data_IF_243835480489
#
_entry.id   IF_243835480489
#
_cell.length_a   1.000
_cell.length_b   1.000
_cell.length_c   1.000
_cell.angle_alpha   90.00
_cell.angle_beta   90.00
_cell.angle_gamma   90.00
#
_symmetry.space_group_name_H-M   'P 1'
#
loop_
_entity.id
_entity.type
_entity.pdbx_description
1 polymer ?
#
# COMPACT_ATOMS: atom_id res chain seq x y z
N UNK A 1 7.02 31.28 17.79
CA UNK A 1 6.08 30.68 18.10
C UNK A 1 6.46 29.04 17.08
N UNK A 2 6.42 28.19 17.86
CA UNK A 2 7.20 26.87 17.39
C UNK A 2 5.78 26.08 16.48
N UNK A 3 6.40 25.81 15.52
CA UNK A 3 5.38 24.53 14.89
C UNK A 3 4.88 23.70 15.39
N UNK A 4 3.92 23.41 16.51
CA UNK A 4 3.46 22.07 17.33
C UNK A 4 3.07 21.01 16.30
N UNK A 5 4.11 19.94 16.45
CA UNK A 5 3.81 18.71 15.35
C UNK A 5 2.78 18.01 15.05
N UNK A 6 1.62 18.81 14.14
CA UNK A 6 -0.16 18.08 13.99
C UNK A 6 -0.02 16.84 13.40
N UNK A 7 0.76 16.58 12.50
CA UNK A 7 1.19 15.05 12.24
C UNK A 7 1.06 13.46 12.95
N UNK A 8 1.12 13.65 14.20
CA UNK A 8 0.79 12.23 15.17
C UNK A 8 -0.65 12.39 15.63
N UNK A 9 -0.79 13.36 15.71
CA UNK A 9 -2.49 13.58 16.06
C UNK A 9 -3.47 13.21 14.71
N UNK A 10 -2.64 13.76 13.90
CA UNK A 10 -3.68 13.39 12.55
C UNK A 10 -3.71 11.89 12.32
N UNK A 11 -2.77 11.01 12.06
CA UNK A 11 -2.48 9.54 11.94
C UNK A 11 -3.23 9.01 13.09
N UNK A 12 -2.95 9.61 14.05
CA UNK A 12 -3.96 8.74 15.30
C UNK A 12 -5.73 8.85 14.96
N UNK A 13 -5.72 9.90 14.50
CA UNK A 13 -7.52 9.99 14.22
C UNK A 13 -8.02 9.69 13.14
N UNK A 14 -6.54 9.63 11.63
CA UNK A 14 -6.66 8.24 10.32
C UNK A 14 -6.58 7.28 11.27
N UNK A 15 -5.82 6.61 11.84
CA UNK A 15 -5.99 4.83 11.74
C UNK A 15 -7.44 4.65 12.68
N UNK A 16 -7.68 5.62 13.84
CA UNK A 16 -9.47 5.21 14.44
C UNK A 16 -10.60 5.40 13.19
N UNK A 17 -10.23 6.06 12.37
CA UNK A 17 -11.53 6.06 11.27
C UNK A 17 -11.36 4.81 10.61
N UNK A 18 -10.30 4.40 10.27
CA UNK A 18 -9.88 3.39 9.09
C UNK A 18 -10.56 1.47 10.34
N UNK A 19 -10.18 1.94 11.31
CA UNK A 19 -10.03 0.42 12.17
C UNK A 19 -11.95 0.55 12.64
N UNK A 20 -12.63 1.47 12.83
CA UNK A 20 -14.23 1.73 12.84
C UNK A 20 -14.75 0.88 11.57
N UNK A 21 -14.23 0.67 10.64
CA UNK A 21 -15.46 0.41 9.64
C UNK A 21 -14.60 -1.63 9.74
N UNK A 22 -15.99 -2.25 9.86
CA UNK A 22 -15.89 -3.49 10.30
C UNK A 22 -16.51 -4.05 9.15
N UNK A 23 -15.97 -3.24 7.98
CA UNK A 23 -16.48 -4.22 6.52
C UNK A 23 -15.63 -4.19 5.73
N UNK A 24 -14.40 -4.72 5.83
CA UNK A 24 -13.67 -5.29 4.85
C UNK A 24 -13.76 -6.90 4.75
N UNK A 25 -14.99 -6.81 4.04
CA UNK A 25 -14.65 -8.19 3.03
C UNK A 25 -13.55 -8.83 1.94
N UNK A 26 -12.99 -10.02 2.18
CA UNK A 26 -12.11 -10.41 1.27
C UNK A 26 -12.12 -10.01 0.05
N UNK A 27 -11.19 -8.65 -0.14
CA UNK A 27 -11.07 -7.99 -1.22
C UNK A 27 -10.05 -7.62 -1.85
N UNK A 28 -9.41 -8.67 -3.17
CA UNK A 28 -8.37 -7.92 -3.60
C UNK A 28 -8.17 -6.48 -4.55
N UNK A 29 -7.11 -5.36 -3.62
CA UNK A 29 -7.09 -4.48 -3.88
C UNK A 29 -5.52 -4.24 -4.54
N UNK A 30 -5.72 -3.16 -5.15
CA UNK A 30 -4.02 -2.85 -5.90
C UNK A 30 -3.61 -1.88 -5.60
N UNK A 31 -2.17 -1.88 -5.57
CA UNK A 31 -1.38 -0.32 -5.38
C UNK A 31 -0.07 -0.48 -6.37
N UNK A 32 -0.05 0.91 -6.66
CA UNK A 32 1.31 1.30 -7.16
C UNK A 32 2.31 2.17 -6.40
N UNK A 33 3.26 2.07 -7.01
CA UNK A 33 4.41 3.02 -6.40
C UNK A 33 5.63 3.14 -7.63
N UNK A 34 6.05 4.06 -7.84
CA UNK A 34 7.67 4.54 -7.97
C UNK A 34 8.43 3.88 -6.56
N UNK A 35 9.24 2.75 -7.20
CA UNK A 35 10.44 2.43 -6.13
C UNK A 35 12.01 2.56 -6.93
N UNK A 36 12.88 3.01 -6.01
CA UNK A 36 14.37 3.03 -6.44
C UNK A 36 14.67 1.69 -7.16
N UNK A 37 15.92 1.57 -7.65
CA UNK A 37 16.58 0.05 -8.54
C UNK A 37 16.50 -0.90 -7.13
N UNK A 38 17.28 0.23 -6.05
CA UNK A 38 17.93 -0.98 -4.61
C UNK A 38 16.98 -1.78 -4.21
N UNK A 39 15.47 -0.82 -4.05
CA UNK A 39 14.70 -1.16 -3.09
C UNK A 39 13.77 -2.19 -4.26
N UNK A 40 13.96 -2.51 -5.26
CA UNK A 40 12.87 -3.02 -6.17
C UNK A 40 13.48 -4.60 -6.11
N UNK A 41 15.25 -4.67 -6.09
CA UNK A 41 15.70 -5.84 -5.48
C UNK A 41 15.49 -6.73 -4.36
N UNK A 42 15.29 -5.71 -3.35
CA UNK A 42 14.38 -6.21 -2.04
C UNK A 42 13.29 -6.79 -2.13
N UNK A 43 12.01 -6.45 -3.31
CA UNK A 43 10.98 -6.49 -3.07
C UNK A 43 10.91 -7.88 -4.18
N UNK A 44 11.72 -8.09 -5.14
CA UNK A 44 12.09 -9.34 -6.08
C UNK A 44 12.00 -10.39 -5.32
N UNK A 45 13.33 -9.87 -4.48
CA UNK A 45 13.52 -11.33 -2.89
C UNK A 45 12.05 -11.53 -2.38
N UNK A 46 11.33 -10.67 -1.66
CA UNK A 46 10.06 -10.66 -1.60
C UNK A 46 8.96 -11.27 -1.63
N UNK A 47 9.33 -11.84 -3.35
CA UNK A 47 7.86 -12.36 -4.02
C UNK A 47 7.02 -13.49 -3.46
N UNK A 48 5.64 -13.53 -3.11
CA UNK A 48 5.33 -14.20 -2.48
C UNK A 48 5.28 -14.62 -0.97
N UNK A 49 5.99 -13.57 -0.43
CA UNK A 49 5.92 -13.43 0.83
C UNK A 49 4.62 -12.51 1.72
N UNK A 50 4.15 -12.51 2.64
CA UNK A 50 2.91 -11.19 3.03
C UNK A 50 4.09 -10.11 3.65
N UNK A 51 4.04 -8.81 3.15
CA UNK A 51 4.90 -7.89 3.32
C UNK A 51 3.75 -6.76 4.24
N UNK A 52 4.51 -6.31 5.08
CA UNK A 52 3.82 -5.17 6.20
C UNK A 52 4.01 -4.08 5.67
N UNK A 53 3.27 -2.94 5.37
CA UNK A 53 3.72 -2.06 5.17
C UNK A 53 3.18 -1.39 6.36
N UNK A 54 3.78 -0.39 7.02
CA UNK A 54 3.75 0.42 8.44
C UNK A 54 3.22 1.57 8.34
N UNK A 55 3.52 2.38 6.68
CA UNK A 55 2.66 3.64 6.43
C UNK A 55 1.21 3.42 5.95
N UNK A 56 0.13 4.18 6.00
CA UNK A 56 -0.44 4.35 5.13
C UNK A 56 -0.45 4.29 3.71
N UNK A 57 -1.40 3.51 3.11
CA UNK A 57 -1.03 3.03 1.81
C UNK A 57 -2.19 3.17 1.03
N UNK A 58 -2.71 4.09 -0.37
CA UNK A 58 -3.66 4.58 -0.70
C UNK A 58 -3.70 2.75 -1.72
N UNK A 59 -4.82 2.31 -1.75
CA UNK A 59 -5.23 1.08 -2.46
C UNK A 59 -6.45 1.51 -3.60
N UNK A 60 -6.46 0.66 -4.50
CA UNK A 60 -7.63 0.51 -5.58
C UNK A 60 -8.34 -0.81 -5.83
N UNK A 61 -9.72 -0.98 -6.29
CA UNK A 61 -9.92 -2.60 -6.16
C UNK A 61 -9.82 -2.78 -8.01
N UNK A 62 -9.59 -1.74 -8.87
CA UNK A 62 -9.75 -1.27 -10.13
C UNK A 62 -7.79 -1.50 -10.26
N UNK A 63 -7.56 -2.65 -11.11
CA UNK A 63 -6.34 -3.54 -11.48
C UNK A 63 -5.65 -2.15 -12.52
N UNK A 64 -6.54 -2.09 -13.42
CA UNK A 64 -6.22 -0.42 -14.59
C UNK A 64 -6.12 0.78 -14.19
N UNK A 65 -6.51 1.04 -13.26
CA UNK A 65 -6.43 2.86 -12.37
C UNK A 65 -5.19 2.20 -11.81
N UNK A 66 -4.94 1.20 -10.68
CA UNK A 66 -3.73 0.92 -10.30
C UNK A 66 -2.52 1.23 -11.81
N UNK A 67 -2.81 0.36 -12.61
CA UNK A 67 -1.88 0.86 -14.29
C UNK A 67 -1.58 2.04 -14.43
N UNK A 68 -2.67 3.10 -14.66
CA UNK A 68 -2.65 4.02 -15.12
C UNK A 68 -1.61 5.32 -14.81
N UNK A 69 -1.50 4.86 -13.43
CA UNK A 69 -0.34 6.01 -12.92
C UNK A 69 0.45 5.43 -13.67
N UNK A 70 1.06 4.71 -14.07
CA UNK A 70 2.62 4.33 -15.00
C UNK A 70 3.63 4.01 -14.21
N UNK A 71 3.67 3.65 -12.81
CA UNK A 71 4.81 3.09 -12.28
C UNK A 71 5.19 1.92 -12.52
N UNK A 72 6.74 1.77 -11.80
CA UNK A 72 7.62 0.73 -12.00
C UNK A 72 7.21 -0.52 -11.00
N UNK A 73 5.94 -0.18 -9.94
CA UNK A 73 5.66 -1.16 -9.53
C UNK A 73 4.16 -1.87 -9.26
N UNK A 74 3.43 -2.72 -9.27
CA UNK A 74 2.31 -3.22 -8.81
C UNK A 74 2.01 -3.91 -8.04
N UNK A 75 1.58 -3.79 -6.82
CA UNK A 75 1.18 -4.49 -5.66
C UNK A 75 -0.30 -5.28 -5.47
N UNK A 76 -0.66 -6.32 -5.51
CA UNK A 76 -2.18 -6.81 -5.13
C UNK A 76 -1.80 -7.44 -3.62
N UNK A 77 -2.97 -7.45 -2.83
CA UNK A 77 -3.00 -7.71 -1.28
C UNK A 77 -4.65 -8.05 -1.16
N UNK A 78 -4.07 -8.82 0.03
CA UNK A 78 -5.79 -9.00 0.56
C UNK A 78 -5.83 -8.15 1.92
N UNK A 79 -6.94 -7.46 2.01
CA UNK A 79 -7.51 -6.11 3.20
C UNK A 79 -7.35 -6.78 4.50
N UNK A 80 -6.29 -7.37 5.25
CA UNK A 80 -6.51 -7.82 6.78
C UNK A 80 -6.32 -6.40 7.44
N UNK A 81 -7.46 -6.69 8.09
CA UNK A 81 -8.25 -5.51 8.96
C UNK A 81 -6.67 -5.56 10.33
N UNK A 82 -5.84 -4.22 10.88
CA UNK A 82 -5.57 -2.95 10.04
C UNK A 82 -4.52 -3.20 9.75
N UNK A 83 -4.14 -4.24 9.01
CA UNK A 83 -2.27 -3.90 7.96
C UNK A 83 -2.34 -4.65 6.85
N UNK A 84 -2.65 -3.65 6.15
CA UNK A 84 -2.66 -4.38 4.14
C UNK A 84 -1.40 -4.91 3.83
N UNK A 85 -1.65 -6.05 4.28
CA UNK A 85 -0.90 -7.43 3.91
C UNK A 85 -0.72 -7.25 1.87
N UNK A 86 0.33 -6.63 1.57
CA UNK A 86 0.21 -6.59 0.15
C UNK A 86 1.22 -8.09 -0.12
N UNK A 87 1.15 -8.89 -1.16
CA UNK A 87 1.66 -10.08 -2.14
C UNK A 87 2.37 -8.84 -3.02
N UNK A 88 3.99 -8.95 -2.80
CA UNK A 88 4.33 -8.42 -4.41
C UNK A 88 4.17 -8.91 -5.36
N UNK A 89 3.01 -8.42 -6.31
CA UNK A 89 2.63 -8.99 -7.48
C UNK A 89 3.26 -9.13 -8.63
N UNK A 90 3.56 -8.10 -9.60
CA UNK A 90 3.98 -7.76 -10.27
C UNK A 90 4.35 -6.31 -10.59
N UNK A 91 5.65 -6.55 -11.31
CA UNK A 91 7.21 -5.17 -11.51
C UNK A 91 6.61 -4.56 -13.00
N UNK A 92 6.18 -3.46 -13.32
CA UNK A 92 5.76 -2.91 -14.36
C UNK A 92 7.12 -2.99 -15.14
N UNK A 93 7.45 -3.82 -15.68
CA UNK A 93 8.64 -3.52 -16.86
C UNK A 93 7.91 -2.20 -17.87
N UNK A 94 9.08 -1.11 -17.68
CA UNK A 94 8.42 0.42 -18.40
C UNK A 94 8.31 0.14 -19.86
N UNK A 95 6.96 1.23 -20.49
CA UNK A 95 7.24 1.55 -21.42
C UNK A 95 8.17 2.55 -22.00
#
# INVERSE_FOLDING_TARGET
>A
MSKIGTLGAYCHLLFELLFDSRHLEDLTVYHCCVLKDDIIAEYKQAVGTKIRWLSFTSTTKDRKTAEFFGYNALFNGELETPVLLFQASIFLEGH
#
